data_IF_958122254649
#
_entry.id   IF_958122254649
#
_cell.length_a   1.000
_cell.length_b   1.000
_cell.length_c   1.000
_cell.angle_alpha   90.00
_cell.angle_beta   90.00
_cell.angle_gamma   90.00
#
_symmetry.space_group_name_H-M   'P 1'
#
loop_
_entity.id
_entity.type
_entity.pdbx_description
1 polymer ?
#
# COMPACT_ATOMS: atom_id res chain seq x y z
N UNK A 1 -10.96 -9.19 -15.34
CA UNK A 1 -9.35 -10.02 -15.36
C UNK A 1 -8.42 -10.04 -15.84
N UNK A 2 -9.17 -10.04 -17.62
CA UNK A 2 -8.45 -10.70 -18.47
C UNK A 2 -7.23 -9.10 -19.62
N UNK A 3 -8.10 -8.33 -19.69
CA UNK A 3 -8.21 -7.17 -20.24
C UNK A 3 -6.84 -5.86 -19.42
N UNK A 4 -7.00 -6.21 -18.19
CA UNK A 4 -6.16 -5.84 -17.15
C UNK A 4 -4.81 -6.35 -16.89
N UNK A 5 -4.74 -7.64 -16.93
CA UNK A 5 -3.59 -8.28 -17.32
C UNK A 5 -2.86 -8.00 -18.34
N UNK A 6 -3.64 -8.41 -19.56
CA UNK A 6 -2.72 -7.80 -20.95
C UNK A 6 -2.11 -6.37 -21.04
N UNK A 7 -2.86 -5.37 -20.18
CA UNK A 7 -2.45 -4.06 -20.18
C UNK A 7 -0.89 -4.07 -19.42
N UNK A 8 -0.85 -4.49 -18.38
CA UNK A 8 0.04 -4.81 -16.90
C UNK A 8 1.34 -5.49 -17.71
N UNK A 9 0.56 -6.67 -18.36
CA UNK A 9 1.94 -7.16 -19.00
C UNK A 9 2.80 -6.64 -20.15
N UNK A 10 1.86 -5.82 -21.12
CA UNK A 10 2.61 -5.11 -22.16
C UNK A 10 3.37 -3.60 -21.37
N UNK A 11 2.88 -3.03 -20.56
CA UNK A 11 3.28 -1.78 -19.73
C UNK A 11 4.62 -2.36 -18.88
N UNK A 12 4.40 -3.50 -18.33
CA UNK A 12 5.51 -3.82 -17.29
C UNK A 12 5.67 -2.55 -16.16
N UNK A 13 4.61 -2.42 -15.25
CA UNK A 13 5.35 -1.40 -14.90
C UNK A 13 6.39 -1.87 -13.50
N UNK A 14 6.55 -0.90 -12.58
CA UNK A 14 8.10 -0.79 -12.37
C UNK A 14 7.15 -1.12 -10.73
N UNK A 15 6.27 -0.56 -10.24
CA UNK A 15 5.62 -0.58 -9.22
C UNK A 15 4.07 -0.85 -9.24
N UNK A 16 3.43 -1.54 -8.59
CA UNK A 16 2.21 -1.75 -8.56
C UNK A 16 1.25 -1.36 -6.88
N UNK A 17 0.31 -0.49 -6.78
CA UNK A 17 -0.40 -0.62 -6.07
C UNK A 17 -1.80 -0.70 -5.87
N UNK A 18 -2.05 -1.31 -4.68
CA UNK A 18 -3.74 -1.57 -4.73
C UNK A 18 -4.22 -0.53 -3.64
N UNK A 19 -5.50 0.33 -4.17
CA UNK A 19 -5.88 0.66 -2.88
C UNK A 19 -7.50 0.27 -1.83
N UNK A 20 -7.08 -0.08 -0.89
CA UNK A 20 -8.05 -1.26 0.09
C UNK A 20 -8.49 -0.25 1.11
N UNK A 21 -9.87 -0.72 2.09
CA UNK A 21 -9.89 -0.30 2.87
C UNK A 21 -10.55 -1.64 4.04
N UNK A 22 -10.13 -1.80 5.44
CA UNK A 22 -10.45 -2.41 6.08
C UNK A 22 -10.91 -1.95 7.24
N UNK A 23 -12.07 -2.94 7.54
CA UNK A 23 -13.23 -2.26 9.03
C UNK A 23 -12.35 -2.64 9.95
N UNK A 24 -11.12 -3.51 10.28
CA UNK A 24 -10.43 -3.70 11.42
C UNK A 24 -9.05 -3.23 11.32
N UNK A 25 -8.63 -2.15 12.42
CA UNK A 25 -7.30 -1.72 12.17
C UNK A 25 -6.58 -2.58 12.77
N UNK A 26 -5.22 -2.61 12.32
CA UNK A 26 -4.04 -2.80 12.37
C UNK A 26 -3.57 -3.39 13.84
N UNK A 27 -3.39 -4.36 14.30
CA UNK A 27 -3.44 -5.30 15.82
C UNK A 27 -2.02 -6.22 15.37
N UNK A 28 -1.24 -5.99 15.66
CA UNK A 28 -0.03 -7.02 15.66
C UNK A 28 -0.21 -8.16 16.69
N UNK A 29 -1.26 -8.04 17.80
CA UNK A 29 -1.28 -8.93 18.73
C UNK A 29 -2.35 -10.03 18.17
N UNK A 30 -3.44 -9.52 17.19
CA UNK A 30 -4.68 -10.11 16.80
C UNK A 30 -4.61 -11.58 16.48
N UNK A 31 -5.42 -12.51 16.89
CA UNK A 31 -5.11 -13.98 16.28
C UNK A 31 -5.26 -14.04 14.83
N UNK A 32 -6.04 -12.99 14.53
CA UNK A 32 -6.40 -13.14 12.98
C UNK A 32 -5.90 -11.78 12.38
N UNK A 33 -5.07 -11.71 10.82
CA UNK A 33 -4.42 -10.43 10.30
C UNK A 33 -5.49 -9.18 10.48
N UNK A 34 -5.22 -8.28 10.51
CA UNK A 34 -5.79 -6.90 10.55
C UNK A 34 -5.02 -6.03 9.42
N UNK A 35 -5.76 -5.10 8.77
CA UNK A 35 -4.70 -4.70 7.83
C UNK A 35 -5.25 -3.04 7.97
N UNK A 36 -6.15 -2.29 8.58
CA UNK A 36 -6.37 -1.13 8.92
C UNK A 36 -5.53 -0.61 9.08
N UNK A 37 -4.93 0.49 8.36
CA UNK A 37 -3.53 1.71 8.21
C UNK A 37 -2.40 1.22 8.34
N UNK A 38 -1.95 0.47 7.21
CA UNK A 38 -0.66 -0.68 6.80
C UNK A 38 -0.27 -0.06 5.25
N UNK A 39 0.54 -0.60 5.40
CA UNK A 39 1.05 -0.66 3.82
C UNK A 39 1.72 -2.22 4.11
N UNK A 40 0.89 -2.57 3.15
CA UNK A 40 0.86 -4.85 2.80
C UNK A 40 1.63 -4.37 1.71
N UNK A 41 2.84 -5.52 2.22
CA UNK A 41 4.42 -6.09 1.12
C UNK A 41 4.59 -7.32 1.10
N UNK A 42 4.55 -8.49 0.20
CA UNK A 42 4.75 -9.83 -0.25
C UNK A 42 6.12 -10.36 -0.26
N UNK A 43 6.98 -9.30 0.13
CA UNK A 43 8.39 -9.93 -0.46
C UNK A 43 9.84 -9.40 0.90
N UNK A 44 10.81 -10.08 1.12
CA UNK A 44 11.41 -9.84 1.78
C UNK A 44 12.77 -9.85 1.45
N UNK A 45 13.59 -8.62 0.99
CA UNK A 45 13.68 -7.90 2.62
C UNK A 45 12.59 -7.08 1.72
N UNK A 46 12.37 -6.08 3.11
CA UNK A 46 11.26 -5.16 2.69
C UNK A 46 11.64 -3.97 1.57
N UNK A 47 10.94 -3.72 0.41
CA UNK A 47 10.88 -2.52 -0.17
C UNK A 47 11.46 -1.82 0.40
N UNK A 48 12.56 -0.77 0.32
CA UNK A 48 12.68 0.63 0.88
C UNK A 48 11.90 1.78 0.44
N UNK A 49 10.87 1.13 -0.27
CA UNK A 49 9.63 2.61 -0.83
C UNK A 49 8.79 2.58 0.86
N UNK A 50 8.74 1.34 1.03
CA UNK A 50 7.69 0.74 1.99
C UNK A 50 7.92 2.09 3.27
N UNK A 51 9.27 2.15 3.87
CA UNK A 51 10.09 2.72 4.86
C UNK A 51 9.70 4.03 4.36
N UNK A 52 10.24 4.69 3.60
CA UNK A 52 10.84 5.94 3.16
C UNK A 52 8.96 6.72 2.95
N UNK A 53 7.73 6.02 2.56
CA UNK A 53 6.37 6.34 2.36
C UNK A 53 5.76 6.24 3.84
N UNK A 54 5.68 5.55 4.82
CA UNK A 54 5.64 5.24 6.00
C UNK A 54 6.08 6.52 6.70
N UNK A 55 7.52 6.74 6.79
CA UNK A 55 7.99 8.02 7.40
C UNK A 55 7.21 8.94 6.90
N UNK A 56 7.46 9.58 5.83
CA UNK A 56 6.49 10.79 5.03
C UNK A 56 5.28 10.62 5.59
N UNK A 57 3.57 9.61 5.62
CA UNK A 57 3.01 9.23 6.46
C UNK A 57 2.61 9.97 7.47
N UNK A 58 3.97 8.91 8.43
CA UNK A 58 3.60 9.62 9.77
C UNK A 58 4.10 10.63 10.22
N UNK A 59 4.79 11.17 9.39
CA UNK A 59 5.12 12.68 9.25
C UNK A 59 3.89 13.68 9.15
N UNK A 60 3.31 13.82 8.09
CA UNK A 60 2.08 14.16 8.13
C UNK A 60 1.33 13.95 8.75
N UNK A 61 0.34 12.73 9.22
CA UNK A 61 -0.26 12.42 10.19
C UNK A 61 -0.61 11.88 11.63
N UNK A 62 -0.14 12.72 12.89
CA UNK A 62 -0.17 12.56 13.72
C UNK A 62 -0.76 12.84 14.58
N UNK A 63 -2.44 11.92 14.17
CA UNK A 63 -3.20 11.73 15.32
C UNK A 63 -2.89 10.56 15.74
N UNK A 64 -3.33 10.49 17.01
CA UNK A 64 -3.14 8.74 18.03
C UNK A 64 -3.58 7.96 17.15
N UNK A 65 -4.70 7.53 16.47
CA UNK A 65 -5.10 6.61 15.49
C UNK A 65 -4.71 6.50 14.18
N UNK A 66 -3.65 7.55 13.62
CA UNK A 66 -3.35 7.60 12.36
C UNK A 66 -2.03 7.14 11.90
N UNK A 67 -1.63 6.61 12.75
CA UNK A 67 -0.37 6.24 12.37
C UNK A 67 -0.42 4.76 11.13
N UNK A 68 0.54 4.46 10.77
CA UNK A 68 1.21 3.59 9.66
C UNK A 68 1.88 2.52 9.71
N UNK A 69 1.65 1.53 9.76
CA UNK A 69 2.29 0.64 9.88
C UNK A 69 3.03 0.00 8.91
N UNK A 70 4.30 -0.84 9.00
CA UNK A 70 4.24 -1.83 7.51
C UNK A 70 3.72 -3.39 8.21
N UNK A 71 3.38 -3.83 7.04
CA UNK A 71 2.40 -5.36 7.23
C UNK A 71 3.24 -6.40 5.95
N UNK A 72 4.50 -7.09 6.73
CA UNK A 72 4.47 -8.31 6.37
C UNK A 72 3.49 -8.98 5.91
N UNK A 73 2.71 -9.84 4.30
CA UNK A 73 1.91 -10.43 4.33
C UNK A 73 2.29 -11.31 2.65
N UNK A 74 2.62 -12.84 2.53
CA UNK A 74 2.81 -13.45 1.57
C UNK A 74 2.04 -14.18 0.99
N UNK A 75 0.89 -13.77 0.66
CA UNK A 75 -0.21 -14.35 0.40
C UNK A 75 -0.34 -14.22 -0.99
N UNK A 76 0.43 -15.52 -1.95
CA UNK A 76 0.61 -15.99 -3.24
C UNK A 76 -1.05 -15.79 -3.95
N UNK A 77 -2.46 -15.59 -3.47
CA UNK A 77 -3.46 -15.39 -4.12
C UNK A 77 -3.86 -14.23 -3.70
N UNK A 78 -3.22 -13.05 -3.56
CA UNK A 78 -3.78 -11.66 -2.98
C UNK A 78 -3.44 -10.92 -5.19
N UNK A 79 -4.50 -10.24 -5.53
CA UNK A 79 -4.43 -9.51 -6.68
C UNK A 79 -2.76 -8.98 -7.19
N UNK A 80 -2.36 -8.22 -6.30
CA UNK A 80 -1.21 -7.72 -6.26
C UNK A 80 0.16 -8.96 -6.20
N UNK A 81 -0.13 -10.21 -5.48
CA UNK A 81 0.95 -10.62 -5.84
C UNK A 81 0.81 -11.53 -6.98
N UNK A 82 -0.51 -11.95 -7.43
CA UNK A 82 -0.40 -12.37 -9.26
C UNK A 82 0.30 -11.39 -10.05
N UNK A 83 0.41 -10.23 -10.19
CA UNK A 83 0.86 -9.18 -10.84
C UNK A 83 2.57 -8.99 -10.96
N UNK A 84 2.70 -9.29 -9.43
CA UNK A 84 4.24 -9.03 -9.07
C UNK A 84 4.88 -10.28 -9.51
N UNK A 85 4.42 -11.56 -9.67
CA UNK A 85 5.02 -12.80 -10.19
C UNK A 85 4.59 -12.61 -11.43
N UNK A 86 4.08 -12.15 -12.36
CA UNK A 86 3.96 -11.66 -14.10
C UNK A 86 5.04 -11.11 -14.35
N UNK A 87 5.18 -9.87 -13.88
CA UNK A 87 5.73 -8.78 -14.28
C UNK A 87 7.49 -8.95 -13.63
N UNK A 88 7.70 -9.42 -12.19
CA UNK A 88 8.61 -9.03 -11.49
C UNK A 88 8.58 -7.38 -11.07
N UNK A 89 8.13 -6.67 -10.52
CA UNK A 89 7.45 -5.57 -10.01
C UNK A 89 7.68 -5.08 -8.21
N UNK A 90 7.34 -4.07 -8.42
CA UNK A 90 7.04 -3.86 -6.97
C UNK A 90 5.81 -3.98 -6.24
N UNK A 91 4.96 -5.12 -5.43
CA UNK A 91 3.50 -4.70 -5.52
C UNK A 91 3.53 -4.49 -3.63
N UNK A 92 2.39 -3.92 -3.42
CA UNK A 92 2.09 -2.95 -2.73
C UNK A 92 0.21 -2.70 -2.31
N UNK A 93 0.18 -3.51 -1.26
CA UNK A 93 -1.53 -3.19 -0.58
C UNK A 93 -1.46 -2.07 0.06
N UNK A 94 -2.07 -0.95 -0.32
CA UNK A 94 -2.57 0.15 0.59
C UNK A 94 -4.02 -0.31 1.44
N UNK A 95 -3.55 0.28 2.95
CA UNK A 95 -5.11 -0.48 3.48
C UNK A 95 -5.36 0.61 4.72
N UNK A 96 -6.40 1.54 4.30
CA UNK A 96 -6.92 2.96 5.38
C UNK A 96 -8.12 2.01 6.59
N UNK A 97 -8.13 2.62 7.25
CA UNK A 97 -8.76 1.85 8.68
C UNK A 97 -10.23 2.81 8.36
N UNK A 98 -11.20 1.66 8.28
CA UNK A 98 -12.65 2.27 7.97
C UNK A 98 -13.36 2.91 9.19
N UNK A 99 -12.51 3.24 10.42
CA UNK A 99 -12.94 3.67 12.17
C UNK A 99 -13.15 5.24 11.50
N UNK A 100 -12.00 5.84 10.35
CA UNK A 100 -11.61 7.21 10.46
C UNK A 100 -13.54 7.86 9.56
N UNK A 101 -13.45 8.65 9.38
CA UNK A 101 -14.51 9.41 8.32
C UNK A 101 -14.09 9.67 7.07
N UNK A 102 -14.87 9.39 6.08
CA UNK A 102 -14.48 8.82 4.60
C UNK A 102 -13.57 9.43 4.22
N UNK A 103 -14.20 10.93 4.53
CA UNK A 103 -12.93 12.48 3.97
C UNK A 103 -11.70 11.79 4.06
N UNK A 104 -11.27 11.69 5.58
CA UNK A 104 -10.16 11.05 6.24
C UNK A 104 -9.24 10.21 5.50
N UNK A 105 -10.29 9.42 4.71
CA UNK A 105 -9.54 7.96 4.51
C UNK A 105 -9.03 8.20 2.76
N UNK A 106 -9.76 9.21 2.00
CA UNK A 106 -9.79 9.45 1.02
C UNK A 106 -8.35 10.31 1.04
N UNK A 107 -8.68 11.54 2.39
CA UNK A 107 -6.94 12.43 2.21
C UNK A 107 -5.51 11.70 2.23
N UNK A 108 -6.00 10.53 3.10
CA UNK A 108 -4.59 9.38 3.41
C UNK A 108 -4.33 8.61 2.40
N UNK A 109 -5.28 7.84 1.49
CA UNK A 109 -5.29 7.46 0.22
C UNK A 109 -4.45 8.10 -0.83
N UNK A 110 -4.96 9.57 -0.95
CA UNK A 110 -4.46 10.47 -1.72
C UNK A 110 -2.62 10.96 -1.35
N UNK A 111 -2.07 10.81 -0.29
CA UNK A 111 -1.17 11.14 0.27
C UNK A 111 0.10 10.12 0.29
N UNK A 112 -1.02 9.02 -0.07
CA UNK A 112 -0.07 7.53 -0.64
C UNK A 112 0.39 7.72 -1.74
N UNK A 113 -0.56 7.81 -2.87
CA UNK A 113 -0.58 7.37 -4.40
C UNK A 113 0.57 8.87 -4.18
N UNK A 114 0.21 10.18 -3.92
CA UNK A 114 1.24 11.14 -4.05
C UNK A 114 2.96 10.76 -3.65
N UNK A 115 3.00 10.30 -2.66
CA UNK A 115 4.58 10.08 -2.15
C UNK A 115 4.87 8.77 -2.86
N UNK A 116 4.18 7.66 -3.31
CA UNK A 116 4.56 6.85 -4.53
C UNK A 116 4.77 7.10 -5.68
N UNK A 117 4.38 8.27 -6.40
CA UNK A 117 4.56 8.76 -7.52
C UNK A 117 5.48 9.68 -7.37
N UNK A 118 6.11 10.31 -6.39
CA UNK A 118 7.16 11.46 -5.94
C UNK A 118 8.39 10.31 -6.21
N UNK A 119 7.99 9.05 -5.15
CA UNK A 119 9.27 8.37 -4.93
C UNK A 119 9.65 7.25 -6.18
N UNK A 120 8.63 7.33 -7.25
CA UNK A 120 9.03 6.54 -8.59
C UNK A 120 9.57 7.82 -9.72
N UNK A 121 9.83 8.93 -9.56
CA UNK A 121 10.13 9.76 -10.39
C UNK A 121 8.92 10.60 -11.38
N UNK A 122 7.60 9.97 -10.63
CA UNK A 122 6.72 10.40 -11.68
C UNK A 122 5.91 11.66 -11.59
N UNK A 123 5.80 12.34 -10.33
CA UNK A 123 5.19 13.07 -10.22
C UNK A 123 6.17 13.95 -8.63
N UNK A 124 7.45 15.04 -9.11
CA UNK A 124 7.87 15.40 -8.21
C UNK A 124 6.80 16.70 -7.01
N UNK A 125 7.11 16.08 -5.45
CA UNK A 125 6.34 16.95 -4.72
C UNK A 125 7.28 17.91 -4.02
N UNK A 126 7.29 19.03 -4.18
CA UNK A 126 7.59 20.55 -3.71
C UNK A 126 7.89 20.51 -2.42
#
# INVERSE_FOLDING_TARGET
ARRFMDLVLSERPALMATLHESTKRYDPTADRPTFGQTIVYGVEPRPEIVDRTLARLNQRFGGEEEHWDPQFFPVATSSTEVIVDAVGCIGLCIETWMGFEERRRIEMQKAVVEFLLDDIGVRRLS
#
